data_IF_188611367456
#
_entry.id   IF_188611367456
#
_cell.length_a   1.000
_cell.length_b   1.000
_cell.length_c   1.000
_cell.angle_alpha   90.00
_cell.angle_beta   90.00
_cell.angle_gamma   90.00
#
_symmetry.space_group_name_H-M   'P 1'
#
loop_
_entity.id
_entity.type
_entity.pdbx_description
1 polymer ?
#
# COMPACT_ATOMS: atom_id res chain seq x y z
N UNK A 1 36.70 -34.28 31.91
CA UNK A 1 37.60 -34.41 31.39
C UNK A 1 37.00 -34.49 29.85
N UNK A 2 37.40 -33.71 28.92
CA UNK A 2 38.30 -34.04 27.54
C UNK A 2 37.53 -34.68 26.36
N UNK A 3 37.25 -33.99 25.13
CA UNK A 3 37.15 -33.24 24.40
C UNK A 3 36.20 -33.12 23.44
N UNK A 4 35.72 -31.60 22.87
CA UNK A 4 35.43 -31.33 21.90
C UNK A 4 36.33 -31.32 20.65
N UNK A 5 34.98 -32.34 19.24
CA UNK A 5 36.06 -31.44 17.85
C UNK A 5 35.05 -32.45 17.23
N UNK A 6 34.00 -31.11 16.56
CA UNK A 6 34.17 -30.55 15.69
C UNK A 6 33.97 -31.14 14.22
N UNK A 7 32.96 -30.89 13.12
CA UNK A 7 32.98 -30.65 11.77
C UNK A 7 31.74 -30.57 11.66
N UNK A 8 30.83 -29.43 11.77
CA UNK A 8 30.67 -28.14 10.76
C UNK A 8 30.09 -28.99 9.21
N UNK A 9 29.31 -29.62 9.04
CA UNK A 9 28.89 -29.47 7.77
C UNK A 9 28.02 -28.04 7.17
N UNK A 10 28.72 -27.52 6.82
CA UNK A 10 27.96 -26.59 5.39
C UNK A 10 26.57 -25.75 5.93
N UNK A 11 26.87 -24.75 6.42
CA UNK A 11 26.35 -23.74 6.55
C UNK A 11 26.06 -23.03 4.88
N UNK A 12 25.67 -23.21 4.83
CA UNK A 12 24.41 -23.63 3.25
C UNK A 12 23.31 -22.22 3.75
N UNK A 13 23.57 -21.31 4.63
CA UNK A 13 23.21 -19.65 4.68
C UNK A 13 23.64 -19.51 3.48
N UNK A 14 22.35 -19.90 2.41
CA UNK A 14 22.27 -18.74 1.09
C UNK A 14 21.28 -18.05 1.86
N UNK A 15 21.97 -16.93 2.17
CA UNK A 15 21.44 -15.36 2.42
C UNK A 15 20.65 -15.39 1.44
N UNK A 16 19.45 -16.03 1.20
CA UNK A 16 18.27 -15.25 -0.39
C UNK A 16 18.03 -13.70 -0.12
N UNK A 17 18.87 -13.26 -0.73
CA UNK A 17 18.98 -11.93 -0.92
C UNK A 17 17.06 -11.42 -1.57
N UNK A 18 16.64 -10.92 -0.62
CA UNK A 18 15.28 -11.53 -0.04
C UNK A 18 13.86 -11.01 -0.96
N UNK A 19 13.92 -12.15 -1.56
CA UNK A 19 12.38 -11.89 -3.14
C UNK A 19 11.51 -10.93 -2.10
N UNK A 20 11.38 -10.14 -2.30
CA UNK A 20 9.94 -9.04 -1.62
C UNK A 20 8.54 -10.10 -1.81
N UNK A 21 7.52 -10.34 -1.14
CA UNK A 21 6.52 -11.25 -1.48
C UNK A 21 5.64 -10.22 -1.74
N UNK A 22 4.08 -10.75 -2.71
CA UNK A 22 3.12 -9.85 -2.75
C UNK A 22 2.81 -9.51 -1.19
N UNK A 23 2.44 -10.52 -0.78
CA UNK A 23 1.74 -10.08 0.95
C UNK A 23 2.66 -8.42 1.36
N UNK A 24 4.13 -8.70 1.20
CA UNK A 24 4.78 -7.57 1.92
C UNK A 24 4.82 -6.27 1.17
N UNK A 25 4.38 -6.58 -0.26
CA UNK A 25 3.92 -5.24 -1.30
C UNK A 25 2.66 -4.75 -0.99
N UNK A 26 2.05 -5.51 -0.61
CA UNK A 26 0.60 -5.50 -0.51
C UNK A 26 0.38 -4.97 1.40
N UNK A 27 1.05 -4.97 2.13
CA UNK A 27 1.03 -4.30 3.54
C UNK A 27 1.54 -2.72 3.10
N UNK A 28 2.85 -2.50 2.57
CA UNK A 28 3.26 -1.35 2.15
C UNK A 28 2.43 -0.59 1.40
N UNK A 29 1.69 -1.17 0.54
CA UNK A 29 1.06 -0.39 -0.44
C UNK A 29 -0.72 -0.14 0.65
N UNK A 30 -0.97 -0.81 1.69
CA UNK A 30 -1.78 -0.60 2.80
C UNK A 30 -1.70 0.58 3.30
N UNK A 31 -0.12 0.66 4.04
CA UNK A 31 0.05 1.95 4.27
C UNK A 31 0.10 2.98 4.02
N UNK A 32 0.50 3.20 2.30
CA UNK A 32 0.28 4.23 1.39
C UNK A 32 -1.12 4.53 1.42
N UNK A 33 -1.97 3.27 0.64
CA UNK A 33 -3.30 3.76 1.25
C UNK A 33 -3.98 4.41 1.76
N UNK A 34 -3.94 3.69 3.52
CA UNK A 34 -3.88 4.36 4.75
C UNK A 34 -3.54 6.25 5.03
N UNK A 35 -2.59 6.17 4.76
CA UNK A 35 -1.99 7.78 4.39
C UNK A 35 -3.16 8.66 2.90
N UNK A 36 -2.84 7.70 2.25
CA UNK A 36 -4.19 8.82 0.94
C UNK A 36 -4.93 8.71 1.49
N UNK A 37 -6.19 8.02 2.13
CA UNK A 37 -7.37 8.21 2.60
C UNK A 37 -7.61 9.35 3.35
N UNK A 38 -6.37 9.44 4.81
CA UNK A 38 -6.07 10.20 5.88
C UNK A 38 -5.83 11.65 5.46
N UNK A 39 -5.45 11.95 4.08
CA UNK A 39 -5.05 12.78 3.60
C UNK A 39 -6.39 13.82 2.69
N UNK A 40 -7.17 12.57 2.54
CA UNK A 40 -8.36 13.46 1.75
C UNK A 40 -9.86 13.48 2.84
N UNK A 41 -9.83 13.36 4.15
CA UNK A 41 -10.22 13.65 4.60
C UNK A 41 -10.04 15.11 5.58
N UNK A 42 -11.49 15.39 5.61
CA UNK A 42 -11.46 16.68 6.19
C UNK A 42 -10.49 16.55 7.59
N UNK A 43 -10.37 18.29 8.25
CA UNK A 43 -9.70 18.24 9.20
C UNK A 43 -10.34 17.68 10.55
N UNK A 44 -11.86 17.96 10.29
CA UNK A 44 -12.33 17.82 11.48
C UNK A 44 -13.39 16.30 11.26
N UNK A 45 -12.93 15.58 10.48
CA UNK A 45 -13.08 14.40 9.89
C UNK A 45 -11.77 13.53 10.30
N UNK A 46 -11.36 12.39 10.62
CA UNK A 46 -10.57 12.12 11.18
C UNK A 46 -10.75 10.34 11.09
N UNK A 47 -9.49 9.75 10.94
CA UNK A 47 -9.62 8.27 10.87
C UNK A 47 -9.18 7.72 12.11
N UNK A 48 -10.46 7.09 13.44
CA UNK A 48 -9.98 6.94 14.47
C UNK A 48 -9.33 5.24 14.46
N UNK A 49 -9.73 4.30 13.41
CA UNK A 49 -9.26 3.18 13.22
C UNK A 49 -9.10 3.07 12.22
N UNK A 50 -8.00 1.84 11.53
CA UNK A 50 -8.17 1.15 10.50
C UNK A 50 -8.63 -0.25 10.76
N UNK A 51 -9.62 -0.99 10.36
CA UNK A 51 -9.96 -2.14 10.84
C UNK A 51 -9.08 -3.47 9.87
N UNK A 52 -9.09 -3.06 8.66
CA UNK A 52 -8.73 -4.12 7.37
C UNK A 52 -8.47 -3.55 6.55
N UNK A 53 -7.20 -4.47 5.68
CA UNK A 53 -6.55 -3.67 4.28
C UNK A 53 -6.80 -5.08 3.71
N UNK A 54 -6.99 -5.24 2.42
CA UNK A 54 -7.01 -6.40 1.31
C UNK A 54 -6.76 -5.89 0.06
N UNK A 55 -5.40 -6.77 -0.90
CA UNK A 55 -4.86 -6.22 -2.06
C UNK A 55 -5.54 -6.87 -3.07
N UNK A 56 -6.30 -7.06 -4.26
CA UNK A 56 -6.35 -8.06 -5.30
C UNK A 56 -6.09 -6.91 -6.55
N UNK A 57 -5.64 -7.84 -7.43
CA UNK A 57 -5.35 -8.02 -8.99
C UNK A 57 -6.23 -6.72 -9.40
N UNK A 58 -6.26 -6.11 -9.85
CA UNK A 58 -7.59 -5.36 -10.82
C UNK A 58 -7.62 -5.97 -12.45
N UNK A 59 -8.86 -6.25 -12.30
CA UNK A 59 -9.14 -6.72 -13.19
C UNK A 59 -9.49 -6.21 -14.80
N UNK A 60 -9.93 -5.36 -14.67
CA UNK A 60 -9.87 -4.46 -15.97
C UNK A 60 -8.89 -3.62 -16.83
N UNK A 61 -7.98 -3.64 -15.49
CA UNK A 61 -6.75 -2.82 -16.51
C UNK A 61 -5.36 -3.38 -16.67
N UNK A 62 -5.54 -4.89 -16.01
CA UNK A 62 -4.36 -5.62 -16.09
C UNK A 62 -3.56 -6.25 -14.97
N UNK A 63 -2.46 -6.82 -14.86
CA UNK A 63 -1.80 -7.34 -14.00
C UNK A 63 -0.33 -6.91 -12.80
N UNK A 64 -0.20 -6.10 -13.94
CA UNK A 64 0.32 -4.32 -13.23
C UNK A 64 -0.28 -3.86 -12.28
N UNK A 65 -1.99 -3.30 -12.17
CA UNK A 65 -2.53 -3.14 -11.30
C UNK A 65 -2.70 -3.79 -10.18
N UNK A 66 -2.54 -3.00 -8.57
CA UNK A 66 -3.46 -3.74 -7.56
C UNK A 66 -4.22 -2.94 -7.27
N UNK A 67 -5.39 -3.22 -6.44
CA UNK A 67 -6.46 -2.54 -5.62
C UNK A 67 -6.14 -2.77 -4.74
N UNK A 68 -5.95 -1.86 -3.54
CA UNK A 68 -6.04 -1.99 -2.02
C UNK A 68 -7.00 -1.63 -1.50
N UNK A 69 -7.79 -2.08 -0.67
CA UNK A 69 -9.04 -1.87 0.03
C UNK A 69 -8.52 -1.71 1.39
N UNK A 70 -8.96 -0.18 2.07
CA UNK A 70 -8.93 -0.37 3.53
C UNK A 70 -10.42 -0.47 4.03
N UNK A 71 -10.75 -0.78 5.16
CA UNK A 71 -12.09 0.03 6.00
C UNK A 71 -11.38 0.41 7.40
N UNK A 72 -12.03 1.73 7.41
CA UNK A 72 -11.90 2.37 9.11
C UNK A 72 -12.90 2.69 9.60
N UNK A 73 -12.99 3.29 10.73
CA UNK A 73 -13.69 3.90 11.58
C UNK A 73 -13.56 5.46 11.06
N UNK A 74 -14.15 6.30 10.99
CA UNK A 74 -14.39 7.75 10.58
C UNK A 74 -14.88 8.02 12.17
N UNK A 75 -14.42 9.51 12.68
CA UNK A 75 -14.70 9.76 13.81
C UNK A 75 -15.97 10.73 13.41
N UNK A 76 -17.23 10.88 13.52
CA UNK A 76 -17.66 11.51 13.35
C UNK A 76 -18.92 11.57 14.99
N UNK A 77 -18.95 12.52 15.39
CA UNK A 77 -19.35 13.06 16.85
C UNK A 77 -20.44 12.19 17.28
N UNK A 78 -21.05 11.32 16.62
CA UNK A 78 -22.25 11.07 17.36
C UNK A 78 -22.67 9.34 16.64
N UNK A 79 -21.66 9.01 15.53
CA UNK A 79 -21.86 7.55 15.70
C UNK A 79 -20.34 6.66 15.16
N UNK A 80 -19.87 5.61 15.68
CA UNK A 80 -18.86 4.67 14.62
C UNK A 80 -19.44 4.11 13.59
N UNK A 81 -19.34 4.67 12.21
CA UNK A 81 -19.05 4.63 10.93
C UNK A 81 -18.21 3.58 10.37
N UNK A 82 -18.16 2.55 10.12
CA UNK A 82 -17.05 1.81 9.45
C UNK A 82 -17.54 2.03 7.50
N UNK A 83 -16.15 3.06 7.85
CA UNK A 83 -16.15 3.22 5.58
C UNK A 83 -15.10 2.61 5.17
N UNK A 84 -15.04 2.49 3.62
CA UNK A 84 -14.12 1.70 3.11
C UNK A 84 -13.94 2.63 1.90
N UNK A 85 -12.30 2.48 1.52
CA UNK A 85 -11.64 3.18 0.57
C UNK A 85 -10.84 2.23 -0.04
N UNK A 86 -10.70 2.69 -1.43
CA UNK A 86 -9.67 2.37 -1.86
C UNK A 86 -8.86 2.54 -2.70
N UNK A 87 -7.17 2.39 -2.69
CA UNK A 87 -6.00 3.01 -4.22
C UNK A 87 -5.98 2.05 -4.88
N UNK A 88 -5.78 2.72 -6.36
CA UNK A 88 -5.19 1.82 -7.62
C UNK A 88 -3.86 2.16 -7.48
N UNK A 89 -2.56 0.70 -7.30
CA UNK A 89 -1.04 1.22 -7.73
C UNK A 89 -1.31 0.45 -8.93
N UNK A 90 -0.24 0.96 -9.34
CA UNK A 90 0.59 0.09 -10.33
C UNK A 90 2.11 -0.63 -10.02
N UNK A 91 2.52 -1.48 -10.22
CA UNK A 91 3.62 -2.45 -9.23
C UNK A 91 4.62 -2.68 -10.51
N UNK A 92 5.54 -2.48 -9.84
CA UNK A 92 7.15 -2.39 -10.61
C UNK A 92 7.95 -3.63 -9.66
N UNK A 93 8.37 -4.77 -10.73
CA UNK A 93 8.96 -5.80 -9.77
C UNK A 93 10.14 -5.68 -10.70
N UNK A 94 11.33 -5.28 -9.73
CA UNK A 94 12.66 -5.53 -10.19
C UNK A 94 12.85 -7.16 -10.29
N UNK A 95 14.53 -7.63 -11.13
CA UNK A 95 14.90 -8.47 -11.40
C UNK A 95 14.27 -9.72 -10.02
N UNK A 96 13.66 -10.70 -10.70
CA UNK A 96 13.68 -11.97 -10.12
C UNK A 96 13.17 -11.63 -8.61
N UNK A 97 12.40 -10.37 -8.28
CA UNK A 97 11.25 -10.00 -7.40
C UNK A 97 12.50 -9.19 -6.36
N UNK A 98 13.52 -8.97 -6.81
CA UNK A 98 14.90 -8.34 -5.78
C UNK A 98 13.90 -6.67 -5.24
N UNK A 99 13.30 -6.07 -5.81
CA UNK A 99 12.52 -5.14 -5.47
C UNK A 99 10.86 -4.93 -6.00
N UNK A 100 10.39 -4.07 -5.02
CA UNK A 100 9.12 -3.59 -5.24
C UNK A 100 8.78 -2.01 -5.15
N UNK A 101 8.15 -1.72 -6.41
CA UNK A 101 7.67 -0.40 -5.86
C UNK A 101 6.26 -0.27 -6.62
N UNK A 102 5.72 0.34 -5.96
CA UNK A 102 4.03 0.81 -6.79
C UNK A 102 4.02 2.38 -6.27
N UNK A 103 3.37 2.54 -7.13
CA UNK A 103 3.04 3.81 -7.79
C UNK A 103 1.33 4.00 -7.77
N UNK A 104 1.00 5.22 -6.87
CA UNK A 104 -0.35 5.60 -6.54
C UNK A 104 -1.02 6.36 -8.36
N UNK A 105 -2.43 5.30 -8.36
CA UNK A 105 -2.87 5.95 -9.43
C UNK A 105 -3.73 6.14 -9.37
N UNK A 106 -4.51 6.17 -7.92
CA UNK A 106 -6.29 6.67 -7.93
C UNK A 106 -6.41 6.29 -6.55
N UNK A 107 -6.94 6.87 -6.07
CA UNK A 107 -7.71 6.61 -4.84
C UNK A 107 -9.22 6.92 -4.42
N UNK A 108 -9.96 6.35 -4.17
CA UNK A 108 -11.06 6.55 -4.04
C UNK A 108 -11.73 5.97 -2.53
N UNK A 109 -12.86 7.41 -2.22
CA UNK A 109 -13.48 7.10 -0.85
C UNK A 109 -14.99 8.07 -0.93
N UNK A 110 -15.75 7.50 -0.20
CA UNK A 110 -16.98 8.09 -0.03
C UNK A 110 -17.94 8.99 -1.53
N UNK A 111 -17.72 7.75 -2.39
CA UNK A 111 -18.37 8.16 -3.82
C UNK A 111 -17.23 9.52 -4.88
N UNK A 112 -15.96 9.63 -3.88
CA UNK A 112 -14.71 10.61 -4.31
C UNK A 112 -14.44 9.54 -5.13
N UNK A 113 -13.24 10.23 -6.15
CA UNK A 113 -12.26 9.57 -6.75
C UNK A 113 -11.14 10.62 -6.84
N UNK A 114 -10.39 10.54 -6.90
CA UNK A 114 -9.10 11.48 -7.64
C UNK A 114 -7.54 10.55 -7.99
N UNK A 115 -7.37 11.16 -8.78
CA UNK A 115 -5.95 10.35 -9.66
C UNK A 115 -6.16 10.35 -10.87
N UNK A 116 -5.56 9.43 -11.86
CA UNK A 116 -5.54 9.30 -13.20
C UNK A 116 -6.78 8.09 -13.59
N UNK A 117 -8.00 8.64 -14.21
CA UNK A 117 -9.05 7.75 -15.17
C UNK A 117 -8.84 7.86 -16.57
N UNK A 118 -8.84 6.92 -16.91
CA UNK A 118 -8.37 7.01 -18.93
C UNK A 118 -7.53 7.64 -19.18
N UNK A 119 -6.30 7.86 -18.37
CA UNK A 119 -5.62 8.73 -19.18
C UNK A 119 -5.58 10.32 -18.52
N UNK A 120 -6.80 10.35 -17.53
CA UNK A 120 -7.34 12.45 -17.45
C UNK A 120 -7.02 12.32 -16.18
N UNK A 121 -6.10 13.33 -15.57
CA UNK A 121 -6.18 13.34 -13.80
C UNK A 121 -7.29 13.72 -13.71
N UNK A 122 -8.11 13.24 -12.87
CA UNK A 122 -9.40 13.89 -12.09
C UNK A 122 -8.75 14.39 -10.81
N UNK A 123 -8.62 15.75 -11.01
CA UNK A 123 -8.85 16.69 -9.75
C UNK A 123 -7.62 17.96 -9.89
N UNK A 124 -6.78 18.21 -9.16
CA UNK A 124 -5.90 19.37 -9.06
C UNK A 124 -4.30 18.47 -9.21
N UNK A 125 -3.84 18.93 -10.07
CA UNK A 125 -2.30 18.19 -9.87
C UNK A 125 -1.13 18.45 -9.12
N UNK A 126 -1.76 19.68 -8.56
CA UNK A 126 -0.42 20.04 -7.23
C UNK A 126 -1.02 19.10 -5.97
N UNK A 127 -2.25 19.14 -5.76
CA UNK A 127 -3.24 18.10 -4.84
C UNK A 127 -2.46 16.72 -5.38
N UNK A 128 -2.57 16.20 -6.33
CA UNK A 128 -2.62 14.69 -6.56
C UNK A 128 -0.77 14.66 -6.04
N UNK A 129 0.22 15.47 -6.38
CA UNK A 129 1.46 15.27 -6.45
C UNK A 129 1.60 15.35 -5.47
N UNK A 130 0.77 16.08 -3.80
CA UNK A 130 1.48 16.27 -2.74
C UNK A 130 0.58 14.81 -1.79
N UNK A 131 -0.11 14.45 -2.57
CA UNK A 131 -0.82 12.92 -2.27
C UNK A 131 0.29 11.94 -2.25
N UNK A 132 0.65 11.95 -3.44
CA UNK A 132 1.77 10.76 -4.21
C UNK A 132 2.83 10.76 -2.91
N UNK A 133 3.23 11.89 -2.87
CA UNK A 133 4.42 12.34 -1.88
C UNK A 133 4.39 11.43 -0.42
N UNK A 134 3.23 11.56 -0.09
CA UNK A 134 2.70 11.68 1.50
C UNK A 134 2.54 9.88 1.58
N UNK A 135 2.04 9.04 -0.09
CA UNK A 135 1.68 7.72 -0.07
C UNK A 135 3.17 7.33 -0.28
N UNK A 136 4.20 7.54 -0.74
CA UNK A 136 5.51 7.57 -1.34
C UNK A 136 6.28 7.35 0.41
N UNK A 137 6.41 8.47 0.92
CA UNK A 137 6.30 8.57 2.48
C UNK A 137 6.06 6.91 3.02
N UNK A 138 4.52 7.28 3.07
CA UNK A 138 4.42 5.73 3.94
C UNK A 138 4.74 4.50 3.64
N UNK A 139 4.82 4.64 2.18
CA UNK A 139 5.44 2.85 1.72
C UNK A 139 6.66 2.75 1.92
N UNK A 140 7.60 3.92 2.38
CA UNK A 140 8.76 4.17 2.72
C UNK A 140 10.06 3.71 1.19
N UNK A 141 9.06 4.58 0.32
CA UNK A 141 9.94 4.42 -0.88
C UNK A 141 10.53 5.56 -1.37
#
# INVERSE_FOLDING_TARGET
MKKFTVLLAGLSALTLVGCVSQEQADVKMGEGCKAAISAMLEPDDSVKEFKSTSGAPEKTMGSVYRRIKVSYIQNDDFSEEVREGSCLFSEQWGFFKSSHAALLEQVAWDDQLVGKKDGVIEGDMNAFLKLTEKVDTAMGQ
#
